data_IF_879942586933
#
_entry.id   IF_879942586933
#
_cell.length_a   1.000
_cell.length_b   1.000
_cell.length_c   1.000
_cell.angle_alpha   90.00
_cell.angle_beta   90.00
_cell.angle_gamma   90.00
#
_symmetry.space_group_name_H-M   'P 1'
#
loop_
_entity.id
_entity.type
_entity.pdbx_description
1 polymer ?
#
# COMPACT_ATOMS: atom_id res chain seq x y z
N UNK A 1 30.62 8.69 15.81
CA UNK A 1 29.43 7.37 17.06
C UNK A 1 28.38 8.53 16.82
N UNK A 2 27.22 8.28 15.81
CA UNK A 2 25.84 8.99 16.11
C UNK A 2 25.42 7.83 15.21
N UNK A 3 24.92 6.75 15.81
CA UNK A 3 23.56 5.54 15.53
C UNK A 3 23.41 5.50 13.64
N UNK A 4 24.43 4.52 13.64
CA UNK A 4 24.38 2.88 13.68
C UNK A 4 22.51 2.45 14.03
N UNK A 5 22.16 2.11 12.92
CA UNK A 5 21.13 1.51 12.77
C UNK A 5 19.64 2.38 12.24
N UNK A 6 19.96 3.13 11.06
CA UNK A 6 18.68 2.64 9.97
C UNK A 6 18.41 1.51 9.66
N UNK A 7 17.51 0.86 11.03
CA UNK A 7 16.86 -0.23 10.25
C UNK A 7 16.57 0.34 8.99
N UNK A 8 16.97 -0.16 7.97
CA UNK A 8 16.21 -0.41 7.00
C UNK A 8 14.35 -0.32 7.20
N UNK A 9 13.65 0.20 7.62
CA UNK A 9 12.21 0.47 8.13
C UNK A 9 11.80 0.21 6.51
N UNK A 10 11.58 -1.11 6.37
CA UNK A 10 10.53 -2.01 5.18
C UNK A 10 9.66 -1.37 5.33
N UNK A 11 8.90 -0.36 5.23
CA UNK A 11 7.33 0.03 5.06
C UNK A 11 6.53 -1.01 5.08
N UNK A 12 6.68 -1.89 3.89
CA UNK A 12 6.00 -3.01 3.72
C UNK A 12 5.67 -3.93 4.68
N UNK A 13 6.61 -4.18 6.07
CA UNK A 13 6.89 -5.05 6.81
C UNK A 13 5.55 -5.37 7.72
N UNK A 14 4.89 -4.35 7.90
CA UNK A 14 3.89 -4.05 8.65
C UNK A 14 2.20 -4.11 7.86
N UNK A 15 2.51 -4.31 6.44
CA UNK A 15 1.20 -5.56 5.51
C UNK A 15 1.16 -6.48 5.96
N UNK A 16 -0.28 -6.96 5.71
CA UNK A 16 -1.15 -8.09 6.10
C UNK A 16 -0.51 -8.68 4.43
N UNK A 17 -0.74 -10.21 4.26
CA UNK A 17 -0.37 -10.53 3.07
C UNK A 17 -1.26 -10.04 2.17
N UNK A 18 -2.39 -10.00 2.41
CA UNK A 18 -3.49 -9.82 1.26
C UNK A 18 -3.64 -8.08 1.55
N UNK A 19 -2.93 -7.20 2.37
CA UNK A 19 -2.57 -5.80 1.65
C UNK A 19 -1.42 -5.59 0.63
N UNK A 20 -0.44 -6.60 1.03
CA UNK A 20 0.89 -6.26 0.28
C UNK A 20 0.17 -7.04 -1.17
N UNK A 21 -1.05 -8.04 -1.96
CA UNK A 21 -1.25 -8.46 -2.61
C UNK A 21 -2.21 -7.38 -3.15
N UNK A 22 -2.53 -6.96 -2.56
CA UNK A 22 -3.38 -5.33 -3.47
C UNK A 22 -2.76 -4.72 -3.78
N UNK A 23 -1.50 -4.31 -3.18
CA UNK A 23 -1.06 -2.95 -3.44
C UNK A 23 0.09 -3.72 -4.46
N UNK A 24 0.69 -4.57 -4.82
CA UNK A 24 1.24 -5.57 -6.19
C UNK A 24 0.35 -4.74 -6.93
N UNK A 25 -1.00 -5.28 -6.73
CA UNK A 25 -1.88 -5.15 -8.05
C UNK A 25 -2.24 -3.58 -8.33
N UNK A 26 -2.16 -2.99 -7.25
CA UNK A 26 -1.94 -1.29 -7.52
C UNK A 26 -0.96 -0.82 -8.46
N UNK A 27 0.72 -1.74 -7.86
CA UNK A 27 1.70 -1.12 -8.65
C UNK A 27 1.79 -1.60 -10.39
N UNK A 28 0.81 -2.59 -10.62
CA UNK A 28 1.08 -2.95 -11.81
C UNK A 28 -0.14 -2.14 -12.48
N UNK A 29 -0.90 -0.84 -11.84
CA UNK A 29 -1.44 0.03 -12.65
C UNK A 29 -3.12 -0.67 -12.43
N UNK A 30 -3.63 -1.38 -11.95
CA UNK A 30 -5.10 -1.96 -11.95
C UNK A 30 -5.87 -1.04 -10.98
N UNK A 31 -6.85 -1.39 -11.90
CA UNK A 31 -8.67 -0.53 -10.72
C UNK A 31 -8.87 -1.22 -9.70
N UNK A 32 -9.51 -0.73 -8.87
CA UNK A 32 -9.98 -0.94 -7.40
C UNK A 32 -11.25 -2.49 -8.22
N UNK A 33 -11.81 -2.29 -9.25
CA UNK A 33 -13.02 -3.50 -10.07
C UNK A 33 -12.23 -4.87 -10.26
N UNK A 34 -10.64 -4.21 -11.34
CA UNK A 34 -9.64 -5.11 -11.94
C UNK A 34 -9.51 -6.07 -10.23
N UNK A 35 -8.69 -5.71 -9.27
CA UNK A 35 -8.18 -5.87 -8.25
C UNK A 35 -9.22 -6.69 -7.68
N UNK A 36 -10.66 -6.22 -7.60
CA UNK A 36 -12.09 -6.86 -6.64
C UNK A 36 -11.79 -8.11 -7.55
N UNK A 37 -11.64 -8.31 -8.60
CA UNK A 37 -11.95 -9.75 -9.66
C UNK A 37 -10.93 -10.65 -9.57
N UNK A 38 -9.75 -9.96 -9.94
CA UNK A 38 -8.21 -11.03 -9.48
C UNK A 38 -8.47 -11.53 -8.27
N UNK A 39 -8.80 -11.22 -7.23
CA UNK A 39 -8.98 -11.23 -5.58
C UNK A 39 -9.93 -12.04 -5.34
N UNK A 40 -11.27 -12.68 -6.22
CA UNK A 40 -12.29 -12.54 -5.80
C UNK A 40 -12.74 -12.18 -4.69
N UNK A 41 -12.82 -10.95 -4.92
CA UNK A 41 -13.99 -9.91 -3.25
C UNK A 41 -15.00 -8.97 -4.30
N UNK A 42 -15.40 -8.27 -3.27
CA UNK A 42 -16.29 -6.68 -3.55
C UNK A 42 -14.86 -5.65 -3.59
N UNK A 43 -15.32 -4.81 -4.57
CA UNK A 43 -14.61 -3.42 -4.70
C UNK A 43 -14.35 -2.85 -3.32
N UNK A 44 -15.40 -2.88 -2.53
CA UNK A 44 -15.80 -2.50 -1.02
C UNK A 44 -14.62 -3.02 -0.45
N UNK A 45 -14.54 -4.66 -0.39
CA UNK A 45 -13.54 -5.02 0.57
C UNK A 45 -12.18 -4.40 -0.45
N UNK A 46 -11.70 -3.99 -1.11
CA UNK A 46 -10.08 -3.74 -1.87
C UNK A 46 -10.28 -2.32 -1.29
N UNK A 47 -11.14 -1.39 -1.23
CA UNK A 47 -11.13 -0.43 -0.86
C UNK A 47 -10.71 -0.18 0.67
N UNK A 48 -11.73 -0.78 1.51
CA UNK A 48 -11.13 -1.43 2.93
C UNK A 48 -9.24 -1.63 3.15
N UNK A 49 -8.85 -2.55 2.51
CA UNK A 49 -7.74 -2.86 2.19
C UNK A 49 -6.82 -1.57 1.54
N UNK A 50 -7.22 -1.13 0.89
CA UNK A 50 -6.30 0.22 0.12
C UNK A 50 -6.29 1.28 1.71
N UNK A 51 -7.14 1.55 2.17
CA UNK A 51 -7.42 2.26 3.22
C UNK A 51 -6.68 2.16 4.00
N UNK A 52 -6.27 0.54 4.70
CA UNK A 52 -5.41 0.03 5.98
C UNK A 52 -4.44 0.18 5.49
N UNK A 53 -4.09 -0.26 3.82
CA UNK A 53 -2.50 0.13 3.53
C UNK A 53 -1.87 1.66 3.52
N UNK A 54 -3.17 2.34 3.21
CA UNK A 54 -2.37 3.66 3.14
C UNK A 54 -2.21 4.22 4.82
N UNK A 55 -3.11 4.38 6.06
CA UNK A 55 -3.00 4.17 6.99
C UNK A 55 -1.64 3.52 7.55
N UNK A 56 -1.30 2.41 7.09
CA UNK A 56 -0.27 1.81 7.81
C UNK A 56 0.80 2.47 7.11
N UNK A 57 1.26 2.96 5.76
CA UNK A 57 2.07 3.37 5.16
C UNK A 57 2.36 4.91 5.74
N UNK A 58 1.66 5.34 6.98
CA UNK A 58 1.53 6.59 7.33
C UNK A 58 0.91 7.53 6.35
N UNK A 59 0.33 7.28 5.10
CA UNK A 59 -0.08 8.52 4.29
C UNK A 59 -1.56 8.62 4.75
N UNK A 60 -1.42 9.60 5.56
CA UNK A 60 -2.61 10.54 6.18
C UNK A 60 -3.44 11.41 5.17
N UNK A 61 -4.41 11.82 5.22
CA UNK A 61 -4.94 12.66 4.87
C UNK A 61 -4.64 14.04 4.80
N UNK A 62 -3.68 14.36 4.35
CA UNK A 62 -2.85 16.14 4.24
C UNK A 62 -3.33 16.48 2.90
N UNK A 63 -4.76 16.68 2.63
CA UNK A 63 -4.99 17.20 1.40
C UNK A 63 -4.49 17.69 0.43
N UNK A 64 -3.44 17.18 0.00
CA UNK A 64 -2.98 17.70 -1.71
C UNK A 64 -1.95 16.39 -2.16
N UNK A 65 -2.22 15.44 -2.13
CA UNK A 65 -0.93 14.47 -2.73
C UNK A 65 -1.87 12.90 -2.90
N UNK A 66 -1.74 12.42 -4.02
CA UNK A 66 -2.11 11.09 -4.88
C UNK A 66 -1.22 9.58 -3.90
N UNK A 67 -1.97 10.02 -2.55
CA UNK A 67 -1.54 8.82 -1.61
C UNK A 67 -1.04 7.51 -2.49
N UNK A 68 -2.09 6.88 -3.36
CA UNK A 68 -2.12 5.55 -3.87
C UNK A 68 -0.76 5.40 -5.05
N UNK A 69 -0.21 7.14 -5.67
CA UNK A 69 0.86 7.01 -6.51
C UNK A 69 2.07 6.86 -5.10
N UNK A 70 2.26 7.30 -4.08
CA UNK A 70 3.21 7.13 -2.73
C UNK A 70 3.39 6.04 -2.31
N UNK A 71 2.20 5.37 -2.55
CA UNK A 71 2.03 3.75 -1.62
C UNK A 71 2.97 3.04 -2.84
N UNK A 72 2.55 3.16 -4.33
CA UNK A 72 3.06 2.28 -5.19
C UNK A 72 4.34 2.57 -5.12
N UNK A 73 4.81 3.77 -5.25
CA UNK A 73 6.50 4.55 -4.97
C UNK A 73 6.83 3.65 -3.62
N UNK A 74 6.53 3.30 -2.42
CA UNK A 74 7.25 2.68 -1.46
C UNK A 74 7.02 1.43 -1.66
N UNK A 75 6.28 0.70 -2.48
CA UNK A 75 6.30 -0.80 -3.01
C UNK A 75 7.47 -0.65 -4.01
N UNK A 76 7.53 -0.28 -4.92
CA UNK A 76 8.71 -0.29 -6.20
C UNK A 76 10.29 0.29 -5.28
N UNK A 77 10.14 0.42 -4.20
CA UNK A 77 11.56 0.80 -3.53
C UNK A 77 11.73 0.05 -2.77
N UNK A 78 11.22 -1.01 -2.54
CA UNK A 78 11.48 -1.89 -0.91
C UNK A 78 12.42 -3.16 -1.28
#
# INVERSE_FOLDING_TARGET
MRQLLRRRHDPLRQLTPREREVLSLMAEGRSNGEIARGLYVTEAAVNKHVSSVLQKLDLRLDGQGHRRVLAVLAYLRA
#
